data_IF_666995823510
#
_entry.id   IF_666995823510
#
_cell.length_a   1.000
_cell.length_b   1.000
_cell.length_c   1.000
_cell.angle_alpha   90.00
_cell.angle_beta   90.00
_cell.angle_gamma   90.00
#
_symmetry.space_group_name_H-M   'P 1'
#
loop_
_entity.id
_entity.type
_entity.pdbx_description
1 polymer ?
#
# COMPACT_ATOMS: atom_id res chain seq x y z
N UNK A 1 5.56 18.46 -14.88
CA UNK A 1 5.03 18.34 -13.51
C UNK A 1 6.24 18.70 -13.01
N UNK A 2 5.39 20.04 -11.82
CA UNK A 2 6.47 20.50 -10.76
C UNK A 2 6.66 20.37 -9.89
N UNK A 3 8.18 20.63 -9.05
CA UNK A 3 8.79 19.82 -8.29
C UNK A 3 8.42 19.72 -6.64
N UNK A 4 6.96 20.92 -6.77
CA UNK A 4 6.60 20.92 -5.90
C UNK A 4 5.40 19.71 -5.56
N UNK A 5 4.96 19.55 -7.07
CA UNK A 5 3.47 18.85 -6.99
C UNK A 5 4.23 16.88 -6.53
N UNK A 6 5.90 16.60 -7.08
CA UNK A 6 6.37 15.60 -7.16
C UNK A 6 6.32 15.48 -5.53
N UNK A 7 7.19 16.40 -4.62
CA UNK A 7 7.34 16.21 -3.38
C UNK A 7 6.33 16.00 -2.78
N UNK A 8 5.00 16.59 -3.01
CA UNK A 8 3.71 16.38 -2.70
C UNK A 8 3.42 14.98 -2.60
N UNK A 9 3.63 14.36 -4.00
CA UNK A 9 3.09 12.87 -4.43
C UNK A 9 4.19 11.92 -3.33
N UNK A 10 5.30 12.37 -3.34
CA UNK A 10 6.29 11.44 -2.69
C UNK A 10 5.84 11.38 -1.01
N UNK A 11 5.20 12.34 -0.49
CA UNK A 11 4.69 12.37 0.81
C UNK A 11 3.69 11.62 1.21
N UNK A 12 2.61 11.79 0.16
CA UNK A 12 1.34 10.48 0.35
C UNK A 12 1.99 9.10 -0.08
N UNK A 13 2.84 8.61 -1.18
CA UNK A 13 2.80 7.59 -1.18
C UNK A 13 3.87 6.91 -0.51
N UNK A 14 4.83 8.03 0.49
CA UNK A 14 5.34 7.48 1.56
C UNK A 14 4.66 7.39 2.95
N UNK A 15 3.36 7.80 2.71
CA UNK A 15 2.34 7.58 3.95
C UNK A 15 1.46 6.04 3.15
N UNK A 16 0.93 6.05 2.26
CA UNK A 16 0.26 5.33 2.01
C UNK A 16 1.23 3.59 2.06
N UNK A 17 2.30 3.70 1.71
CA UNK A 17 3.35 2.70 2.05
C UNK A 17 3.37 2.46 3.57
N UNK A 18 3.77 3.27 4.17
CA UNK A 18 4.01 3.27 5.94
C UNK A 18 2.39 2.58 6.25
N UNK A 19 1.15 2.97 6.02
CA UNK A 19 0.20 2.50 6.62
C UNK A 19 0.02 0.95 6.32
N UNK A 20 0.45 0.20 7.46
CA UNK A 20 0.04 -1.61 7.39
C UNK A 20 -1.12 -1.96 6.46
N UNK A 21 -1.50 -3.02 5.77
CA UNK A 21 -2.62 -3.36 5.21
C UNK A 21 -1.98 -4.86 4.12
N UNK A 22 -2.89 -5.11 3.70
CA UNK A 22 -2.40 -6.33 3.45
C UNK A 22 -0.85 -6.82 3.06
N UNK A 23 -0.39 -6.37 2.37
CA UNK A 23 1.23 -6.00 1.92
C UNK A 23 2.26 -6.60 3.13
N UNK A 24 1.73 -5.67 3.80
CA UNK A 24 2.53 -5.59 5.47
C UNK A 24 2.11 -6.82 5.93
N UNK A 25 1.08 -7.21 6.49
CA UNK A 25 0.64 -8.39 6.70
C UNK A 25 0.83 -9.75 6.10
N UNK A 26 0.94 -9.76 4.52
CA UNK A 26 1.65 -11.09 3.80
C UNK A 26 3.23 -11.26 3.93
N UNK A 27 3.62 -9.51 3.88
CA UNK A 27 5.54 -10.19 4.19
C UNK A 27 5.82 -10.11 5.42
N UNK A 28 5.45 -9.54 6.41
CA UNK A 28 5.40 -9.78 7.61
C UNK A 28 5.17 -11.72 7.68
N UNK A 29 3.78 -12.20 7.83
CA UNK A 29 3.85 -13.84 7.72
C UNK A 29 4.69 -14.46 7.57
N UNK A 30 5.28 -14.00 6.15
CA UNK A 30 6.33 -14.72 4.87
C UNK A 30 7.65 -15.18 5.41
N UNK A 31 7.82 -13.18 6.32
CA UNK A 31 9.34 -13.15 6.96
C UNK A 31 9.60 -14.15 7.97
N UNK A 32 9.05 -14.50 8.66
CA UNK A 32 8.57 -15.06 10.18
C UNK A 32 8.51 -16.30 9.85
N UNK A 33 7.65 -17.02 8.82
CA UNK A 33 7.51 -18.56 8.51
C UNK A 33 8.65 -18.96 7.28
N UNK A 34 9.00 -18.21 6.22
CA UNK A 34 10.13 -18.94 5.71
C UNK A 34 11.72 -18.08 5.79
N UNK A 35 11.72 -16.85 6.32
CA UNK A 35 12.84 -16.22 7.03
C UNK A 35 13.05 -14.92 6.14
N UNK A 36 14.53 -14.29 5.85
CA UNK A 36 14.66 -13.64 5.19
C UNK A 36 14.37 -13.67 3.47
N UNK A 37 14.49 -14.43 2.88
CA UNK A 37 14.30 -14.85 1.38
C UNK A 37 13.54 -15.09 1.20
N UNK A 38 12.12 -15.87 1.70
CA UNK A 38 11.08 -15.96 1.50
C UNK A 38 10.48 -14.06 1.52
N UNK A 39 10.71 -13.38 2.50
CA UNK A 39 10.07 -12.10 3.14
C UNK A 39 10.21 -11.33 1.15
N UNK A 40 11.73 -11.19 1.08
CA UNK A 40 12.05 -10.49 0.41
C UNK A 40 11.29 -10.94 -1.02
N UNK A 41 11.42 -11.75 -1.59
CA UNK A 41 10.53 -12.74 -2.77
C UNK A 41 8.87 -11.69 -2.66
N UNK A 42 8.65 -12.41 -1.37
CA UNK A 42 6.70 -11.32 -1.04
C UNK A 42 6.59 -10.15 -1.43
N UNK A 43 7.73 -9.44 -0.58
CA UNK A 43 7.92 -7.92 -0.64
C UNK A 43 8.25 -7.20 -2.64
N UNK A 44 9.07 -8.40 -3.25
CA UNK A 44 9.28 -8.14 -4.76
C UNK A 44 7.75 -7.90 -5.18
N UNK A 45 7.35 -9.70 -4.76
CA UNK A 45 5.83 -10.03 -5.51
C UNK A 45 4.50 -8.70 -5.14
N UNK A 46 4.97 -8.02 -4.58
CA UNK A 46 4.06 -6.34 -4.05
C UNK A 46 4.22 -5.63 -4.90
N UNK A 47 5.50 -5.55 -4.87
CA UNK A 47 6.11 -4.55 -5.66
C UNK A 47 5.55 -4.44 -7.37
N UNK A 48 5.63 -5.99 -7.77
CA UNK A 48 5.56 -6.15 -8.91
C UNK A 48 4.07 -5.85 -9.19
N UNK A 49 2.58 -6.72 -8.34
CA UNK A 49 2.07 -5.78 -8.60
C UNK A 49 1.56 -4.45 -8.21
N UNK A 50 2.06 -3.51 -7.92
CA UNK A 50 2.13 -2.06 -8.02
C UNK A 50 2.14 -1.46 -9.44
N UNK A 51 3.20 -2.00 -9.77
CA UNK A 51 4.12 -1.68 -10.93
C UNK A 51 2.70 -2.04 -11.96
N UNK A 52 2.33 -3.59 -12.24
CA UNK A 52 1.33 -3.53 -12.84
C UNK A 52 -0.01 -3.02 -12.86
N UNK A 53 -1.00 -2.89 -11.26
CA UNK A 53 -1.73 -1.77 -11.32
C UNK A 53 -1.55 -0.57 -11.83
N UNK A 54 -0.29 0.18 -11.38
CA UNK A 54 0.01 1.28 -11.69
C UNK A 54 0.10 1.26 -13.04
N UNK A 55 0.93 1.28 -13.89
CA UNK A 55 0.87 0.97 -15.38
C UNK A 55 -0.32 0.57 -16.05
N UNK A 56 -1.12 -0.11 -15.74
CA UNK A 56 -2.75 -0.11 -16.20
C UNK A 56 -3.99 0.42 -16.07
N UNK A 57 -3.35 1.35 -14.54
CA UNK A 57 -4.38 2.68 -15.10
C UNK A 57 -3.55 3.51 -15.26
N UNK A 58 -2.26 3.55 -16.09
CA UNK A 58 -1.86 5.10 -16.66
C UNK A 58 -2.36 4.53 -18.31
N UNK A 59 -2.67 3.31 -18.86
CA UNK A 59 -3.07 2.37 -19.90
C UNK A 59 -3.86 2.84 -20.70
N UNK A 60 -5.28 2.40 -19.30
CA UNK A 60 -6.66 2.37 -19.64
C UNK A 60 -7.70 4.16 -18.92
N UNK A 61 -6.81 4.26 -17.90
CA UNK A 61 -7.41 4.97 -16.73
C UNK A 61 -7.73 6.61 -17.04
N UNK A 62 -6.26 6.31 -16.85
CA UNK A 62 -5.60 7.99 -16.96
C UNK A 62 -6.62 8.89 -17.95
N UNK A 63 -7.36 8.45 -19.00
CA UNK A 63 -7.33 9.08 -20.37
C UNK A 63 -9.10 9.19 -20.12
N UNK A 64 -9.66 8.00 -19.69
CA UNK A 64 -11.03 8.03 -19.56
C UNK A 64 -11.63 8.57 -18.02
N UNK A 65 -11.02 8.32 -17.32
CA UNK A 65 -11.05 9.36 -15.99
C UNK A 65 -11.26 11.01 -16.09
N UNK A 66 -10.17 11.19 -16.64
CA UNK A 66 -9.51 12.39 -17.19
C UNK A 66 -10.94 13.54 -17.55
N UNK A 67 -11.69 12.69 -18.61
CA UNK A 67 -12.84 13.03 -19.62
C UNK A 67 -14.25 13.05 -18.90
N UNK A 68 -14.46 12.27 -17.74
CA UNK A 68 -15.95 12.02 -17.33
C UNK A 68 -15.81 11.88 -15.77
N UNK A 69 -16.06 13.66 -14.90
CA UNK A 69 -16.46 14.20 -14.12
C UNK A 69 -17.32 13.18 -13.10
N UNK A 70 -18.16 12.51 -13.67
CA UNK A 70 -19.00 11.48 -12.50
C UNK A 70 -18.31 10.32 -12.73
N UNK A 71 -17.64 9.74 -13.56
CA UNK A 71 -16.58 8.47 -13.08
C UNK A 71 -15.34 8.81 -11.94
N UNK A 72 -14.89 10.43 -12.48
CA UNK A 72 -13.45 10.38 -11.32
C UNK A 72 -14.44 10.89 -9.72
N UNK A 73 -15.77 11.50 -10.32
CA UNK A 73 -16.02 11.72 -8.77
C UNK A 73 -16.70 10.16 -7.94
N UNK A 74 -17.22 9.05 -8.70
CA UNK A 74 -17.60 8.04 -7.84
C UNK A 74 -16.40 7.56 -7.31
N UNK A 75 -15.40 7.29 -8.32
CA UNK A 75 -14.10 6.72 -7.98
C UNK A 75 -13.37 7.55 -6.62
N UNK A 76 -13.19 8.66 -6.76
CA UNK A 76 -12.68 9.60 -5.76
C UNK A 76 -13.44 9.45 -4.13
N UNK A 77 -15.21 9.15 -4.47
CA UNK A 77 -16.01 8.71 -3.04
C UNK A 77 -15.94 7.14 -2.61
N UNK A 78 -16.06 6.80 -3.61
CA UNK A 78 -15.36 5.07 -3.29
C UNK A 78 -14.22 5.75 -2.53
N UNK A 79 -13.14 5.55 -2.89
CA UNK A 79 -11.90 5.55 -2.20
C UNK A 79 -12.20 6.61 -0.68
N UNK A 80 -13.02 7.88 -0.65
CA UNK A 80 -12.94 8.16 0.50
C UNK A 80 -13.52 7.25 1.53
N UNK A 81 -14.92 6.09 1.43
CA UNK A 81 -15.16 5.62 1.83
C UNK A 81 -14.07 4.21 2.54
N UNK A 82 -13.60 3.98 1.30
CA UNK A 82 -13.06 2.94 1.31
C UNK A 82 -11.80 3.46 2.47
N UNK A 83 -11.03 3.97 2.40
CA UNK A 83 -10.00 4.97 3.00
C UNK A 83 -10.46 4.94 5.06
N UNK A 84 -12.12 5.12 5.03
CA UNK A 84 -12.49 5.52 6.05
C UNK A 84 -12.72 4.23 7.01
N UNK A 85 -13.24 2.98 6.09
CA UNK A 85 -13.30 2.08 6.56
C UNK A 85 -11.93 0.71 6.79
N UNK A 86 -10.96 1.67 6.28
CA UNK A 86 -9.53 0.76 6.43
C UNK A 86 -9.01 1.55 7.94
N UNK A 87 -9.75 2.49 7.95
CA UNK A 87 -9.18 3.49 9.28
C UNK A 87 -9.40 2.83 10.50
N UNK A 88 -11.23 2.62 10.74
CA UNK A 88 -12.06 2.26 11.49
C UNK A 88 -11.74 0.44 11.87
N UNK A 89 -10.97 0.16 10.44
CA UNK A 89 -10.45 -1.51 10.95
C UNK A 89 -9.44 -1.71 11.75
N UNK A 90 -8.52 -0.58 11.06
CA UNK A 90 -6.91 -0.80 12.12
C UNK A 90 -7.39 0.16 13.65
N UNK A 91 -8.23 1.28 13.72
CA UNK A 91 -8.19 1.46 15.05
C UNK A 91 -9.05 0.37 16.08
N UNK A 92 -10.18 -0.21 15.15
CA UNK A 92 -10.72 -1.40 15.85
C UNK A 92 -9.67 -2.56 16.31
N UNK A 93 -8.49 -2.89 15.25
CA UNK A 93 -7.52 -3.61 15.75
C UNK A 93 -6.57 -3.61 17.25
N UNK A 94 -6.05 -2.03 17.26
CA UNK A 94 -5.71 -1.59 18.19
C UNK A 94 -6.17 -1.47 19.43
N UNK A 95 -7.34 -1.25 19.04
CA UNK A 95 -8.30 -1.62 20.32
C UNK A 95 -8.62 -2.83 21.13
N UNK A 96 -9.48 -3.92 19.97
CA UNK A 96 -9.40 -5.11 21.05
C UNK A 96 -7.97 -6.31 21.00
N UNK A 97 -7.54 -5.86 20.00
CA UNK A 97 -5.96 -6.76 20.29
C UNK A 97 -5.96 -7.73 20.35
N UNK A 98 -6.77 -8.78 18.76
CA UNK A 98 -6.61 -9.77 18.61
C UNK A 98 -5.67 -9.91 17.04
N UNK A 99 -4.88 -10.62 17.81
CA UNK A 99 -3.46 -10.75 17.11
C UNK A 99 -3.34 -12.67 16.88
N UNK A 100 -3.77 -13.04 16.12
CA UNK A 100 -3.45 -14.27 15.75
C UNK A 100 -2.09 -15.03 16.20
N UNK A 101 -1.54 -16.20 16.53
CA UNK A 101 -0.02 -16.06 16.52
C UNK A 101 0.54 -16.41 16.02
N UNK A 102 1.83 -16.11 15.71
CA UNK A 102 2.47 -16.11 14.58
C UNK A 102 3.02 -17.70 15.22
N UNK A 103 2.42 -18.80 13.90
CA UNK A 103 3.38 -20.16 14.46
C UNK A 103 4.37 -19.66 13.34
N UNK A 104 5.61 -19.74 14.19
CA UNK A 104 6.84 -20.00 13.41
C UNK A 104 7.27 -21.63 12.98
N UNK A 105 6.40 -22.01 11.68
CA UNK A 105 6.70 -23.46 11.48
C UNK A 105 7.96 -23.28 10.93
N UNK A 106 9.37 -23.62 10.67
CA UNK A 106 10.27 -23.92 9.50
C UNK A 106 9.80 -24.12 8.32
N UNK A 107 9.23 -23.88 7.90
CA UNK A 107 9.11 -24.74 6.42
C UNK A 107 9.93 -24.15 5.48
N UNK A 108 10.14 -24.91 4.73
CA UNK A 108 11.49 -24.94 3.48
C UNK A 108 11.02 -22.90 2.64
N UNK A 109 12.22 -22.53 2.44
CA UNK A 109 11.86 -21.30 2.82
C UNK A 109 11.99 -21.09 0.74
N UNK A 110 11.00 -21.65 0.13
CA UNK A 110 10.60 -21.35 -1.22
C UNK A 110 9.89 -19.73 -1.35
N UNK A 111 11.10 -19.16 -1.75
CA UNK A 111 10.92 -17.57 -2.50
C UNK A 111 10.04 -17.35 -3.44
N UNK A 112 9.57 -18.33 -4.48
CA UNK A 112 8.86 -18.54 -5.20
C UNK A 112 7.41 -18.33 -5.04
N UNK A 113 7.33 -19.16 -3.51
CA UNK A 113 5.87 -19.35 -3.08
C UNK A 113 5.55 -17.93 -2.40
N UNK A 114 6.53 -16.95 -1.97
CA UNK A 114 6.34 -15.85 -1.09
C UNK A 114 6.20 -14.69 -2.28
N UNK A 115 6.94 -14.87 -3.56
CA UNK A 115 6.64 -13.95 -4.77
C UNK A 115 4.94 -14.43 -5.29
N UNK A 116 4.39 -14.94 -5.38
CA UNK A 116 3.15 -15.56 -5.88
C UNK A 116 2.59 -15.19 -4.89
N UNK A 117 2.14 -15.04 -3.65
CA UNK A 117 1.49 -14.75 -2.65
C UNK A 117 1.91 -13.52 -2.30
N UNK A 118 2.83 -12.55 -2.81
CA UNK A 118 2.68 -11.03 -2.66
C UNK A 118 2.30 -10.68 -3.59
N UNK A 119 2.24 -11.17 -4.60
CA UNK A 119 1.87 -10.44 -6.09
C UNK A 119 0.52 -10.67 -5.82
N UNK A 120 -0.35 -11.98 -5.65
CA UNK A 120 -1.63 -12.28 -6.15
C UNK A 120 -2.65 -11.17 -4.58
N UNK A 121 -1.92 -11.18 -3.28
CA UNK A 121 -2.39 -10.59 -2.38
C UNK A 121 -2.49 -8.83 -2.81
N UNK A 122 -1.42 -8.22 -3.25
CA UNK A 122 -1.17 -6.96 -3.80
C UNK A 122 -2.51 -6.53 -4.64
N UNK A 123 -1.98 -7.08 -5.86
CA UNK A 123 -3.32 -7.01 -7.43
C UNK A 123 -4.54 -6.89 -7.22
N UNK A 124 -5.12 -7.40 -5.99
CA UNK A 124 -6.35 -7.36 -5.39
C UNK A 124 -6.11 -6.31 -4.12
N UNK A 125 -5.68 -5.42 -3.82
CA UNK A 125 -4.99 -5.01 -2.53
C UNK A 125 -5.77 -3.09 -3.20
N UNK A 126 -7.17 -3.30 -1.98
CA UNK A 126 -8.29 -2.08 -2.51
C UNK A 126 -7.54 -0.80 -2.32
N UNK A 127 -6.27 -1.08 -1.40
CA UNK A 127 -5.79 0.26 -0.83
C UNK A 127 -4.98 0.89 -1.95
N UNK A 128 -3.95 -0.46 -2.82
CA UNK A 128 -3.81 0.20 -3.51
C UNK A 128 -4.23 0.58 -5.09
N UNK A 129 -5.18 0.04 -5.34
CA UNK A 129 -6.41 0.52 -6.64
C UNK A 129 -6.95 1.59 -5.98
N UNK A 130 -7.35 1.71 -5.00
CA UNK A 130 -7.74 3.71 -4.85
C UNK A 130 -6.61 4.41 -4.95
N UNK A 131 -5.39 4.10 -4.61
CA UNK A 131 -4.39 5.45 -4.39
C UNK A 131 -4.07 5.31 -5.70
N UNK A 132 -4.26 4.04 -6.94
CA UNK A 132 -4.00 4.71 -8.65
C UNK A 132 -4.96 4.87 -9.24
N UNK A 133 -6.42 4.73 -8.37
CA UNK A 133 -7.77 5.28 -9.92
C UNK A 133 -8.26 6.45 -9.29
N UNK A 134 -7.39 6.97 -7.84
CA UNK A 134 -8.70 8.39 -6.95
C UNK A 134 -7.02 9.30 -6.82
N UNK A 135 -6.01 8.58 -6.40
CA UNK A 135 -5.09 9.55 -6.01
C UNK A 135 -3.75 10.11 -7.27
N UNK A 136 -3.40 9.24 -7.67
CA UNK A 136 -2.34 9.05 -8.41
C UNK A 136 -2.62 10.21 -9.62
N UNK A 137 -4.05 10.11 -10.05
CA UNK A 137 -4.26 11.06 -11.59
C UNK A 137 -4.30 12.72 -11.14
N UNK A 138 -4.29 12.79 -9.30
CA UNK A 138 -4.49 14.29 -9.10
C UNK A 138 -2.67 15.04 -9.14
N UNK A 139 -1.83 14.40 -9.47
CA UNK A 139 -0.51 14.48 -9.23
C UNK A 139 -0.03 14.60 -10.53
N UNK A 140 -0.51 14.72 -11.76
CA UNK A 140 -0.27 14.70 -12.88
C UNK A 140 -1.23 15.94 -13.59
N UNK A 141 -0.87 17.17 -14.20
CA UNK A 141 -1.45 17.81 -15.01
C UNK A 141 -2.45 17.46 -16.03
N UNK A 142 -3.26 18.44 -16.38
CA UNK A 142 -4.05 18.25 -17.77
C UNK A 142 -3.15 17.89 -18.97
N UNK A 143 -3.29 17.14 -19.94
CA UNK A 143 -2.60 17.04 -20.84
C UNK A 143 -1.47 16.01 -20.73
N UNK A 144 -0.84 15.82 -19.57
CA UNK A 144 -0.05 14.65 -19.05
C UNK A 144 -0.17 13.46 -19.40
N UNK A 145 0.32 12.55 -20.62
CA UNK A 145 0.38 11.21 -20.64
C UNK A 145 0.70 10.35 -19.85
N UNK A 146 0.23 8.92 -20.15
CA UNK A 146 0.24 7.87 -19.66
C UNK A 146 1.65 7.56 -18.99
N UNK A 147 2.85 7.96 -19.62
CA UNK A 147 4.07 7.68 -19.19
C UNK A 147 4.29 8.60 -18.37
N UNK A 148 3.61 9.47 -17.87
CA UNK A 148 4.22 10.28 -16.45
C UNK A 148 3.14 9.12 -15.20
N UNK A 149 2.02 8.91 -15.42
CA UNK A 149 1.46 8.18 -14.77
C UNK A 149 2.12 6.93 -14.48
N UNK A 150 2.94 6.20 -15.37
CA UNK A 150 3.48 5.17 -15.13
C UNK A 150 4.97 5.30 -14.47
N UNK A 151 5.28 6.16 -14.66
CA UNK A 151 6.61 6.98 -13.96
C UNK A 151 6.16 7.27 -12.47
N UNK A 152 5.15 7.67 -11.69
CA UNK A 152 4.86 7.70 -10.36
C UNK A 152 4.58 6.60 -9.89
N UNK A 153 3.46 5.71 -10.50
CA UNK A 153 3.29 4.54 -10.27
C UNK A 153 4.37 3.58 -9.80
N UNK A 154 5.76 3.45 -10.76
CA UNK A 154 6.55 2.89 -11.06
C UNK A 154 7.93 3.62 -9.14
N UNK A 155 7.44 4.99 -9.31
CA UNK A 155 8.22 5.20 -7.94
C UNK A 155 7.01 4.76 -6.46
N UNK A 156 6.20 4.76 -6.83
CA UNK A 156 5.55 4.18 -5.61
C UNK A 156 5.77 2.96 -5.47
N UNK A 157 5.89 2.07 -6.48
CA UNK A 157 5.95 0.05 -6.36
C UNK A 157 7.58 0.50 -5.68
N UNK A 158 8.81 1.31 -6.30
CA UNK A 158 10.23 1.46 -5.69
C UNK A 158 10.03 2.10 -4.13
N UNK A 159 8.73 2.55 -3.63
CA UNK A 159 9.17 3.29 -2.29
C UNK A 159 8.56 1.72 -1.35
N UNK A 160 7.22 1.47 -1.56
CA UNK A 160 6.89 -0.08 -1.16
C UNK A 160 7.74 -0.96 -1.46
N UNK A 161 8.40 -1.23 -2.29
CA UNK A 161 9.42 -2.11 -2.43
C UNK A 161 10.84 -1.80 -0.87
N UNK A 162 11.29 -0.40 -0.86
CA UNK A 162 11.59 -0.40 -0.33
C UNK A 162 11.63 0.02 1.54
N UNK A 163 10.23 0.24 1.39
CA UNK A 163 9.70 -0.18 3.17
C UNK A 163 9.63 -1.52 3.80
N UNK A 164 9.19 -2.23 2.83
CA UNK A 164 8.73 -3.91 2.54
C UNK A 164 9.66 -4.57 3.02
N UNK A 165 11.11 -4.17 2.25
CA UNK A 165 12.79 -5.00 2.48
C UNK A 165 13.05 -4.01 3.58
N UNK A 166 12.54 -2.53 4.03
CA UNK A 166 13.02 -2.54 5.68
C UNK A 166 12.53 -2.70 6.45
N UNK A 167 11.18 -3.82 6.61
CA UNK A 167 10.61 -4.66 7.53
C UNK A 167 11.04 -5.86 7.29
N UNK A 168 11.66 -6.43 6.15
CA UNK A 168 11.78 -7.93 5.89
C UNK A 168 13.27 -8.14 6.95
N UNK A 169 14.04 -6.64 6.24
CA UNK A 169 15.73 -6.95 6.86
C UNK A 169 15.41 -6.99 8.85
N UNK A 170 14.18 -5.99 9.27
CA UNK A 170 14.35 -5.50 10.80
C UNK A 170 13.91 -6.43 11.64
N UNK A 171 12.42 -7.18 10.61
CA UNK A 171 11.77 -8.08 11.44
C UNK A 171 12.46 -9.94 11.35
N UNK A 172 13.41 -9.64 10.22
CA UNK A 172 14.49 -10.87 10.56
C UNK A 172 15.72 -10.76 11.63
N UNK A 173 16.35 -9.51 12.02
CA UNK A 173 17.10 -9.16 13.22
C UNK A 173 16.03 -9.34 14.40
N UNK A 174 15.14 -9.04 14.46
CA UNK A 174 13.99 -8.18 15.53
C UNK A 174 12.75 -9.30 15.45
N UNK A 175 12.67 -10.45 15.11
CA UNK A 175 10.87 -11.28 15.31
C UNK A 175 10.70 -11.37 16.52
N UNK A 176 11.42 -11.13 17.38
CA UNK A 176 10.88 -11.08 18.98
C UNK A 176 10.33 -10.15 19.44
N UNK A 177 10.82 -8.69 18.79
CA UNK A 177 10.35 -7.72 19.30
C UNK A 177 9.11 -7.17 18.74
N UNK A 178 9.12 -7.56 17.21
CA UNK A 178 8.04 -6.87 16.67
C UNK A 178 6.56 -7.73 16.15
N UNK A 179 7.18 -9.09 17.42
CA UNK A 179 5.93 -10.21 17.54
C UNK A 179 5.25 -9.43 19.15
N UNK A 180 5.79 -8.36 19.76
CA UNK A 180 5.31 -7.54 21.00
C UNK A 180 3.82 -7.22 20.94
N UNK A 181 2.69 -7.51 21.58
CA UNK A 181 1.34 -6.74 21.46
C UNK A 181 1.68 -5.49 21.42
N UNK A 182 2.74 -5.08 22.02
CA UNK A 182 2.65 -3.60 22.27
C UNK A 182 2.92 -2.71 21.28
N UNK A 183 3.72 -3.40 20.21
CA UNK A 183 4.29 -2.72 18.80
C UNK A 183 3.45 -2.78 17.67
N UNK A 184 2.43 -4.16 17.52
CA UNK A 184 1.09 -3.88 16.71
C UNK A 184 0.19 -3.36 16.84
N UNK A 185 -0.07 -2.93 18.29
CA UNK A 185 -0.99 -2.08 18.69
C UNK A 185 -0.91 -0.93 18.15
N UNK A 186 0.60 -0.17 18.37
CA UNK A 186 0.82 0.73 17.93
C UNK A 186 0.95 1.48 16.62
N UNK A 187 1.10 0.12 16.09
CA UNK A 187 1.57 0.12 14.62
C UNK A 187 -0.35 0.12 14.16
N UNK A 188 -0.57 -0.35 14.27
CA UNK A 188 -2.33 -0.51 14.22
C UNK A 188 -3.38 1.18 14.49
N UNK A 189 -2.69 1.68 15.08
CA UNK A 189 -3.03 3.28 15.86
C UNK A 189 -2.77 3.95 14.99
N UNK A 190 -1.06 4.29 14.91
CA UNK A 190 -0.83 4.95 13.73
C UNK A 190 -1.48 5.22 12.22
N UNK A 191 -1.78 4.09 12.02
CA UNK A 191 -2.56 3.17 10.64
C UNK A 191 -3.71 4.24 10.52
N UNK A 192 -4.39 3.65 11.61
CA UNK A 192 -6.14 3.51 11.76
C UNK A 192 -6.19 5.99 11.44
N UNK A 193 -5.34 6.43 12.26
CA UNK A 193 -5.24 7.96 12.17
C UNK A 193 -4.59 8.73 11.30
N UNK A 194 -3.71 8.18 10.48
CA UNK A 194 -3.63 8.58 9.18
C UNK A 194 -4.40 8.56 8.39
N UNK A 195 -5.03 7.42 8.06
CA UNK A 195 -5.79 7.08 7.20
C UNK A 195 -7.67 7.71 7.59
N UNK A 196 -7.91 7.81 8.49
CA UNK A 196 -8.68 8.78 8.82
C UNK A 196 -7.88 10.37 8.58
N UNK A 197 -6.88 10.70 8.25
CA UNK A 197 -6.74 11.96 8.13
C UNK A 197 -6.81 12.33 6.47
N UNK A 198 -6.44 10.96 5.68
CA UNK A 198 -6.01 10.81 4.15
C UNK A 198 -7.76 10.86 3.84
N UNK A 199 -8.27 10.37 4.25
CA UNK A 199 -9.73 10.04 4.50
C UNK A 199 -10.89 11.70 4.27
N UNK A 200 -10.78 12.40 5.19
CA UNK A 200 -10.70 13.33 5.40
C UNK A 200 -10.04 14.62 4.25
N UNK A 201 -8.60 14.48 4.13
CA UNK A 201 -8.05 14.89 3.27
C UNK A 201 -8.52 14.90 1.58
N UNK A 202 -8.99 14.10 1.46
CA UNK A 202 -9.81 13.61 -0.12
C UNK A 202 -11.02 13.84 0.10
N UNK A 203 -11.93 13.86 0.74
CA UNK A 203 -13.17 14.39 0.94
C UNK A 203 -13.15 15.95 0.79
N UNK A 204 -12.39 16.49 1.02
CA UNK A 204 -12.46 18.52 1.10
C UNK A 204 -11.81 18.47 0.02
N UNK A 205 -10.45 18.11 -1.02
CA UNK A 205 -10.18 17.98 -2.19
C UNK A 205 -11.19 18.59 -2.87
N UNK A 206 -11.06 19.99 -3.40
CA UNK A 206 -11.88 20.59 -4.49
C UNK A 206 -12.40 19.86 -5.75
N UNK A 207 -13.04 20.01 -6.17
CA UNK A 207 -13.40 18.37 -7.36
C UNK A 207 -13.49 19.26 -8.85
#
# INVERSE_FOLDING_TARGET
MTLHGYLAFLTVAVVVALVPGPDFAVVSANTLAGGRRRGWATALGVAGACAVQGVAAAAGLGAFVLRSQPVFLTIKWAGVAYLAYLAALSLRSSWRGTYRPMVAGRAEADPARGLRQGFLSNITNPKVLVFYLAILPQFIGPGSGGLALAGLALTHAAIALLWLGLLVTLMHRASGWLARRRVRRWLDAITGTVLGGFSVALAVEKS
#
